data_IF_526117558364
#
_entry.id   IF_526117558364
#
_cell.length_a   1.000
_cell.length_b   1.000
_cell.length_c   1.000
_cell.angle_alpha   90.00
_cell.angle_beta   90.00
_cell.angle_gamma   90.00
#
_symmetry.space_group_name_H-M   'P 1'
#
loop_
_entity.id
_entity.type
_entity.pdbx_description
1 polymer ?
#
# COMPACT_ATOMS: atom_id res chain seq x y z
N UNK A 1 -32.90 -6.26 26.53
CA UNK A 1 -31.64 -6.50 25.75
C UNK A 1 -31.03 -5.01 26.09
N UNK A 2 -29.80 -5.24 26.16
CA UNK A 2 -29.16 -4.16 26.47
C UNK A 2 -27.65 -3.92 25.58
N UNK A 3 -27.98 -4.45 24.15
CA UNK A 3 -26.75 -4.39 23.43
C UNK A 3 -25.62 -3.01 23.29
N UNK A 4 -25.56 -2.35 24.37
CA UNK A 4 -24.80 -1.65 24.74
C UNK A 4 -23.30 -1.40 24.66
N UNK A 5 -22.51 -1.23 23.83
CA UNK A 5 -20.34 -1.16 23.59
C UNK A 5 -20.63 -0.58 24.92
N UNK A 6 -19.11 -1.54 25.48
CA UNK A 6 -18.55 -0.65 27.04
C UNK A 6 -17.46 -0.13 26.01
N UNK A 7 -17.01 0.30 27.48
CA UNK A 7 -15.71 1.39 27.30
C UNK A 7 -14.28 0.75 26.56
N UNK A 8 -14.11 -0.77 26.40
CA UNK A 8 -13.51 -1.49 25.72
C UNK A 8 -13.90 -2.03 24.69
N UNK A 9 -14.67 -2.14 24.44
CA UNK A 9 -15.51 -1.95 23.02
C UNK A 9 -15.11 -0.66 21.87
N UNK A 10 -15.22 -0.08 22.39
CA UNK A 10 -15.26 1.68 21.81
C UNK A 10 -14.19 1.93 22.06
N UNK A 11 -13.15 1.20 22.61
CA UNK A 11 -11.68 1.48 22.50
C UNK A 11 -11.20 0.46 21.25
N UNK A 12 -11.48 -0.56 21.07
CA UNK A 12 -11.28 -1.73 19.91
C UNK A 12 -11.23 -1.19 18.90
N UNK A 13 -12.94 -0.66 18.79
CA UNK A 13 -13.05 0.31 17.30
C UNK A 13 -12.72 1.13 17.04
N UNK A 14 -11.93 1.90 18.19
CA UNK A 14 -10.91 3.18 17.90
C UNK A 14 -9.47 2.38 17.08
N UNK A 15 -9.09 1.77 17.74
CA UNK A 15 -7.65 0.88 16.79
C UNK A 15 -8.60 0.38 15.15
N UNK A 16 -9.45 -0.24 15.02
CA UNK A 16 -9.31 -1.11 14.14
C UNK A 16 -9.82 0.36 13.34
N UNK A 17 -10.44 1.67 13.31
CA UNK A 17 -11.28 2.44 12.48
C UNK A 17 -9.45 3.09 12.18
N UNK A 18 -8.62 3.13 13.31
CA UNK A 18 -6.87 3.85 12.94
C UNK A 18 -6.60 2.74 11.58
N UNK A 19 -6.39 1.69 12.01
CA UNK A 19 -5.96 0.64 11.11
C UNK A 19 -6.74 0.97 9.61
N UNK A 20 -7.97 0.60 9.69
CA UNK A 20 -8.84 1.13 8.45
C UNK A 20 -8.69 2.73 7.71
N UNK A 21 -8.24 3.55 8.23
CA UNK A 21 -7.84 4.82 7.66
C UNK A 21 -6.83 4.44 7.04
N UNK A 22 -5.51 3.95 7.18
CA UNK A 22 -4.60 3.68 5.99
C UNK A 22 -5.31 3.36 4.22
N UNK A 23 -5.68 1.88 4.20
CA UNK A 23 -6.00 1.43 2.86
C UNK A 23 -7.24 2.49 2.73
N UNK A 24 -8.24 3.04 3.67
CA UNK A 24 -8.93 4.02 2.90
C UNK A 24 -8.39 5.31 2.32
N UNK A 25 -7.78 5.50 2.59
CA UNK A 25 -6.64 6.76 2.31
C UNK A 25 -5.77 6.21 0.67
N UNK A 26 -4.83 5.00 0.97
CA UNK A 26 -4.72 4.58 -0.26
C UNK A 26 -6.04 4.33 -1.18
N UNK A 27 -6.90 3.68 -1.27
CA UNK A 27 -8.01 3.73 -2.14
C UNK A 27 -8.05 4.72 -2.06
N UNK A 28 -8.50 6.02 -1.85
CA UNK A 28 -8.50 7.14 -2.13
C UNK A 28 -7.71 7.73 -3.08
N UNK A 29 -6.33 7.66 -2.92
CA UNK A 29 -5.36 8.26 -3.97
C UNK A 29 -5.27 7.80 -5.29
N UNK A 30 -6.16 6.92 -5.41
CA UNK A 30 -6.76 6.21 -6.78
C UNK A 30 -8.21 6.61 -7.88
N UNK A 31 -8.73 7.16 -6.60
CA UNK A 31 -10.15 7.83 -7.08
C UNK A 31 -9.76 9.11 -7.63
N UNK A 32 -9.27 8.74 -8.90
CA UNK A 32 -9.19 9.86 -10.28
C UNK A 32 -9.82 9.65 -11.42
N UNK A 33 -10.92 10.86 -11.43
CA UNK A 33 -10.93 10.82 -12.83
C UNK A 33 -10.68 12.19 -14.52
N UNK A 34 -9.43 12.75 -13.72
CA UNK A 34 -8.58 13.96 -14.03
C UNK A 34 -7.57 13.23 -14.55
N UNK A 35 -6.44 12.19 -13.51
CA UNK A 35 -5.29 11.97 -13.56
C UNK A 35 -4.94 10.55 -13.83
N UNK A 36 -4.25 9.99 -14.51
CA UNK A 36 -3.63 8.83 -14.24
C UNK A 36 -3.16 8.14 -12.79
N UNK A 37 -3.66 7.45 -12.55
CA UNK A 37 -3.46 7.30 -10.84
C UNK A 37 -2.76 5.51 -10.68
N UNK A 38 -2.40 4.84 -12.26
CA UNK A 38 -1.88 3.89 -12.21
C UNK A 38 -0.29 3.90 -11.66
N UNK A 39 0.54 5.30 -11.86
CA UNK A 39 1.75 5.04 -11.68
C UNK A 39 1.96 4.85 -9.92
N UNK A 40 0.41 5.09 -9.32
CA UNK A 40 0.41 5.97 -7.93
C UNK A 40 0.96 4.26 -6.89
N UNK A 41 0.26 3.37 -7.75
CA UNK A 41 -0.11 2.05 -7.22
C UNK A 41 0.81 1.02 -6.26
N UNK A 42 2.24 1.19 -6.73
CA UNK A 42 3.07 0.45 -6.46
C UNK A 42 3.54 1.19 -5.49
N UNK A 43 4.24 2.52 -5.44
CA UNK A 43 4.67 3.71 -4.29
C UNK A 43 3.33 3.27 -2.90
N UNK A 44 1.81 3.64 -3.54
CA UNK A 44 0.22 3.88 -2.39
C UNK A 44 0.73 2.14 -1.74
N UNK A 45 0.57 0.71 -1.99
CA UNK A 45 1.22 -0.20 -1.57
C UNK A 45 2.56 -0.19 -1.05
N UNK A 46 3.56 0.47 -1.35
CA UNK A 46 4.61 0.40 -0.49
C UNK A 46 4.51 1.22 0.85
N UNK A 47 4.00 2.48 0.42
CA UNK A 47 4.03 3.31 1.79
C UNK A 47 2.70 2.32 2.80
N UNK A 48 1.97 1.97 2.47
CA UNK A 48 0.90 1.36 3.05
C UNK A 48 1.30 0.17 3.95
N UNK A 49 2.23 -0.94 3.10
CA UNK A 49 2.80 -1.83 3.80
C UNK A 49 3.47 -1.71 4.77
N UNK A 50 4.67 0.02 4.67
CA UNK A 50 5.16 0.29 5.70
C UNK A 50 4.70 0.73 7.10
N UNK A 51 3.84 1.44 6.73
CA UNK A 51 2.94 1.84 7.76
C UNK A 51 2.21 1.08 8.40
N UNK A 52 1.50 -0.42 7.94
CA UNK A 52 0.68 -1.59 8.87
C UNK A 52 1.94 -2.42 9.26
N UNK A 53 3.41 -2.40 8.76
CA UNK A 53 4.31 -2.69 9.82
C UNK A 53 4.33 -1.88 10.66
N UNK A 54 5.10 -1.19 10.66
CA UNK A 54 4.97 0.04 11.85
C UNK A 54 3.50 0.06 12.92
N UNK A 55 2.41 -0.06 12.26
CA UNK A 55 1.08 -0.25 13.52
C UNK A 55 1.49 -1.67 14.13
N UNK A 56 1.79 -2.67 13.79
CA UNK A 56 1.92 -4.23 13.76
C UNK A 56 3.10 -4.60 15.09
N UNK A 57 3.93 -3.43 14.52
CA UNK A 57 5.08 -3.18 15.85
C UNK A 57 4.95 -2.55 17.05
N UNK A 58 3.62 -1.60 16.95
CA UNK A 58 3.83 -0.68 18.18
C UNK A 58 2.89 -1.27 19.52
N UNK A 59 3.00 -1.22 21.04
CA UNK A 59 2.28 -2.03 21.42
C UNK A 59 0.97 -1.08 21.54
N UNK A 60 0.22 0.08 21.16
CA UNK A 60 -0.92 0.58 21.30
C UNK A 60 -1.77 -0.76 19.80
N UNK A 61 -1.18 -0.75 19.56
CA UNK A 61 -2.25 -2.01 18.60
C UNK A 61 -1.88 -3.60 18.98
N UNK A 62 -1.36 -4.10 19.66
CA UNK A 62 -0.93 -5.32 20.09
C UNK A 62 -2.35 -6.03 20.37
N UNK A 63 -3.50 -5.63 20.41
CA UNK A 63 -4.94 -6.59 20.68
C UNK A 63 -5.26 -6.76 19.35
N UNK A 64 -5.10 -5.90 17.88
CA UNK A 64 -5.47 -6.19 16.80
C UNK A 64 -4.42 -6.85 15.80
N UNK A 65 -3.00 -7.15 16.20
CA UNK A 65 -1.60 -7.32 15.52
C UNK A 65 -1.95 -8.73 14.28
N UNK A 66 -3.07 -9.77 15.10
CA UNK A 66 -3.33 -10.05 14.22
C UNK A 66 -3.99 -9.61 12.82
N UNK A 67 -5.13 -8.94 13.00
CA UNK A 67 -5.77 -8.47 11.91
C UNK A 67 -4.84 -7.55 10.86
N UNK A 68 -3.77 -6.88 11.53
CA UNK A 68 -3.05 -5.94 10.63
C UNK A 68 -2.32 -6.96 10.09
N UNK A 69 -1.79 -8.06 10.52
CA UNK A 69 -0.94 -9.28 9.86
C UNK A 69 -1.27 -9.90 8.59
N UNK A 70 -3.39 -9.90 8.88
CA UNK A 70 -3.84 -10.19 7.81
C UNK A 70 -4.17 -9.36 6.22
N UNK A 71 -3.81 -8.01 6.90
CA UNK A 71 -4.26 -7.10 6.37
C UNK A 71 -3.11 -6.92 5.07
N UNK A 72 -1.96 -6.77 6.20
CA UNK A 72 -0.45 -7.07 5.23
C UNK A 72 -0.45 -7.90 4.25
N UNK A 73 -0.66 -9.23 4.48
CA UNK A 73 -1.13 -10.69 3.67
C UNK A 73 -1.78 -10.46 2.43
N UNK A 74 -2.74 -9.50 2.94
CA UNK A 74 -3.83 -8.97 1.46
C UNK A 74 -3.30 -8.05 0.71
N UNK A 75 -2.08 -7.46 1.15
CA UNK A 75 -1.64 -6.24 0.29
C UNK A 75 -0.55 -6.77 0.04
N UNK A 76 0.43 -7.55 0.15
CA UNK A 76 0.92 -8.60 -0.50
C UNK A 76 0.60 -9.20 -1.89
N UNK A 77 -0.49 -10.16 -1.83
CA UNK A 77 -1.12 -10.24 -2.84
C UNK A 77 -1.09 -9.68 -3.46
N UNK A 78 -1.69 -8.55 -3.68
CA UNK A 78 -2.18 -7.13 -4.64
C UNK A 78 -0.55 -6.55 -4.93
N UNK A 79 0.21 -6.37 -4.26
CA UNK A 79 1.50 -5.94 -4.69
C UNK A 79 2.13 -7.22 -5.73
N UNK A 80 2.29 -8.34 -5.07
CA UNK A 80 2.77 -9.48 -6.34
C UNK A 80 1.71 -9.19 -7.44
N UNK A 81 0.25 -9.09 -7.60
CA UNK A 81 -0.07 -9.13 -9.60
C UNK A 81 0.46 -7.48 -10.06
N UNK A 82 0.27 -6.37 -9.26
CA UNK A 82 1.16 -5.04 -9.84
C UNK A 82 2.00 -5.21 -10.21
N UNK A 83 3.39 -5.90 -9.57
CA UNK A 83 4.41 -6.60 -10.28
C UNK A 83 4.41 -7.41 -11.70
N UNK A 84 3.46 -8.21 -11.42
CA UNK A 84 3.20 -9.15 -12.65
C UNK A 84 2.84 -8.47 -13.85
N UNK A 85 3.15 -7.04 -13.81
CA UNK A 85 2.06 -6.20 -14.89
C UNK A 85 2.92 -4.89 -15.48
N UNK A 86 3.51 -5.26 -16.31
CA UNK A 86 4.51 -4.26 -16.82
C UNK A 86 3.69 -2.77 -16.76
N UNK A 87 2.68 -2.64 -17.26
CA UNK A 87 1.97 -1.34 -16.94
C UNK A 87 2.02 -0.67 -15.80
N UNK A 88 2.39 -0.66 -14.77
CA UNK A 88 2.49 -0.03 -13.38
C UNK A 88 3.83 0.36 -13.27
N UNK A 89 4.74 -0.54 -13.92
CA UNK A 89 6.39 0.04 -13.66
C UNK A 89 6.37 1.19 -14.81
N UNK A 90 6.20 0.91 -16.14
CA UNK A 90 5.89 1.55 -17.08
C UNK A 90 5.21 3.54 -16.72
N UNK A 91 3.84 3.15 -16.67
CA UNK A 91 3.41 4.06 -15.64
C UNK A 91 4.01 4.75 -14.78
N UNK A 92 4.72 4.33 -13.76
CA UNK A 92 5.57 5.17 -12.47
C UNK A 92 6.71 6.01 -12.90
N UNK A 93 7.47 4.87 -14.28
CA UNK A 93 8.89 5.69 -15.13
C UNK A 93 8.80 6.98 -15.92
N UNK A 94 7.12 6.66 -16.76
CA UNK A 94 6.26 8.12 -17.28
C UNK A 94 6.24 8.75 -17.11
N UNK A 95 5.63 8.79 -15.36
CA UNK A 95 5.32 10.17 -14.66
C UNK A 95 6.56 11.20 -14.63
N UNK A 96 6.33 12.37 -15.08
CA UNK A 96 7.74 13.26 -15.20
C UNK A 96 7.78 13.96 -13.85
N UNK A 97 7.55 13.31 -13.12
CA UNK A 97 7.73 13.92 -11.33
C UNK A 97 8.46 12.99 -10.63
N UNK A 98 8.41 11.62 -11.01
CA UNK A 98 9.21 10.37 -10.22
C UNK A 98 9.96 9.85 -11.32
N UNK A 99 9.78 9.61 -12.59
CA UNK A 99 11.13 8.98 -13.56
C UNK A 99 11.63 7.62 -13.09
N UNK A 100 12.58 7.60 -13.57
CA UNK A 100 13.62 6.60 -13.13
C UNK A 100 13.85 6.89 -11.73
N UNK A 101 14.48 7.84 -11.06
CA UNK A 101 14.58 7.74 -9.92
C UNK A 101 13.81 7.61 -8.68
N UNK A 102 12.46 7.30 -8.50
CA UNK A 102 12.09 6.78 -7.90
C UNK A 102 12.33 5.49 -7.42
N UNK A 103 12.58 4.56 -8.52
CA UNK A 103 12.81 2.95 -8.33
C UNK A 103 14.19 3.06 -8.33
N UNK A 104 15.32 3.64 -8.95
CA UNK A 104 16.95 3.57 -8.32
C UNK A 104 16.93 3.81 -7.41
N UNK A 105 16.19 4.78 -6.42
CA UNK A 105 16.36 5.08 -4.88
C UNK A 105 15.93 3.90 -3.96
N UNK A 106 14.81 3.52 -4.89
CA UNK A 106 14.29 2.58 -3.50
C UNK A 106 14.28 0.99 -3.65
N UNK A 107 14.69 0.65 -4.92
CA UNK A 107 14.56 -0.71 -5.40
C UNK A 107 16.10 -1.38 -6.03
N UNK A 108 16.30 -3.00 -5.27
CA UNK A 108 17.41 -3.37 -6.24
C UNK A 108 17.71 -3.41 -7.75
N UNK A 109 18.91 -3.24 -7.81
CA UNK A 109 19.17 -3.15 -9.04
C UNK A 109 18.71 -4.39 -10.25
N UNK A 110 18.29 -5.34 -9.78
CA UNK A 110 18.18 -6.53 -10.74
C UNK A 110 16.37 -6.13 -10.74
N UNK A 111 15.71 -5.48 -10.25
CA UNK A 111 14.38 -5.08 -10.48
C UNK A 111 14.00 -3.60 -11.15
N UNK A 112 15.11 -2.89 -11.09
CA UNK A 112 15.23 -1.64 -11.70
C UNK A 112 15.85 -2.31 -13.50
N UNK A 113 16.41 -3.17 -13.22
CA UNK A 113 16.87 -3.84 -14.91
C UNK A 113 15.83 -4.74 -15.65
N UNK A 114 14.96 -5.61 -14.48
CA UNK A 114 13.92 -6.29 -15.45
C UNK A 114 12.81 -5.22 -16.04
N UNK A 115 12.75 -4.21 -15.42
CA UNK A 115 11.28 -3.50 -15.36
C UNK A 115 11.70 -2.45 -16.80
N UNK A 116 13.37 -1.73 -16.66
CA UNK A 116 13.60 -1.18 -18.30
C UNK A 116 14.15 -1.71 -19.03
N UNK A 117 14.05 -3.59 -19.02
CA UNK A 117 13.87 -4.22 -20.22
C UNK A 117 12.21 -4.50 -20.97
N UNK A 118 11.49 -3.89 -19.74
CA UNK A 118 10.10 -4.65 -20.18
C UNK A 118 9.69 -2.98 -20.67
N UNK A 119 10.13 -1.66 -20.41
CA UNK A 119 9.80 -0.59 -21.38
C UNK A 119 10.52 -0.68 -22.54
N UNK A 120 11.88 -1.37 -22.63
CA UNK A 120 12.26 -0.84 -23.95
C UNK A 120 12.23 -1.82 -25.32
N UNK A 121 10.83 -2.86 -24.46
CA UNK A 121 10.29 -3.52 -25.19
C UNK A 121 8.54 -3.30 -26.03
N UNK A 122 8.45 -1.94 -25.90
CA UNK A 122 7.26 -1.20 -25.90
C UNK A 122 6.96 0.28 -27.31
#
# INVERSE_FOLDING_TARGET
DNFKLDQSDWRHLGLIHQVLKEPAMAQQSFSSAKHLTAWKTIPTLECLTVRWRSMADDLQYLLIADVIEAGLKNVDKYFKKTSQSDVYFICLVLDPNYKLTYVEGWWDFEDVADGRACLEAV
#
